data_IF_906360984382
#
_entry.id   IF_906360984382
#
_cell.length_a   1.000
_cell.length_b   1.000
_cell.length_c   1.000
_cell.angle_alpha   90.00
_cell.angle_beta   90.00
_cell.angle_gamma   90.00
#
_symmetry.space_group_name_H-M   'P 1'
#
loop_
_entity.id
_entity.type
_entity.pdbx_description
1 polymer ?
#
# COMPACT_ATOMS: atom_id res chain seq x y z
N UNK A 1 3.22 24.90 8.91
CA UNK A 1 4.60 24.97 8.46
C UNK A 1 5.52 23.41 8.59
N UNK A 2 4.31 22.17 8.88
CA UNK A 2 5.38 21.09 9.14
C UNK A 2 5.43 20.26 8.14
N UNK A 3 4.71 20.64 6.57
CA UNK A 3 4.12 19.85 5.41
C UNK A 3 5.32 20.35 4.41
N UNK A 4 6.29 21.14 4.74
CA UNK A 4 7.21 21.17 3.76
C UNK A 4 8.58 20.74 3.85
N UNK A 5 9.36 20.36 4.90
CA UNK A 5 10.24 19.95 5.31
C UNK A 5 9.90 18.19 5.00
N UNK A 6 9.54 17.74 5.11
CA UNK A 6 9.19 16.30 4.65
C UNK A 6 9.51 15.87 2.87
N UNK A 7 8.93 16.71 2.45
CA UNK A 7 9.21 16.66 0.72
C UNK A 7 11.01 16.86 0.71
N UNK A 8 11.50 17.71 1.13
CA UNK A 8 13.00 17.84 1.33
C UNK A 8 13.87 16.79 1.27
N UNK A 9 13.60 16.51 2.57
CA UNK A 9 14.59 15.28 2.99
C UNK A 9 14.47 14.17 1.68
N UNK A 10 13.90 14.32 1.14
CA UNK A 10 13.34 12.47 0.33
C UNK A 10 13.89 12.92 -0.67
N UNK A 11 14.59 14.13 -1.50
CA UNK A 11 14.88 14.79 -2.51
C UNK A 11 16.22 14.66 -2.19
N UNK A 12 17.14 15.39 -0.86
CA UNK A 12 18.82 14.77 -0.57
C UNK A 12 18.98 13.88 -0.76
N UNK A 13 18.27 12.71 -0.50
CA UNK A 13 18.74 11.43 -0.03
C UNK A 13 19.51 10.47 -1.45
N UNK A 14 18.58 10.95 -2.64
CA UNK A 14 18.57 10.74 -3.85
C UNK A 14 20.08 10.87 -4.58
N UNK A 15 20.18 11.63 -4.14
CA UNK A 15 21.77 12.83 -5.07
C UNK A 15 23.14 12.36 -5.24
N UNK A 16 23.31 11.20 -3.77
CA UNK A 16 24.48 12.18 -3.03
C UNK A 16 25.33 10.13 -3.44
N UNK A 17 24.50 9.53 -3.37
CA UNK A 17 24.80 7.46 -3.47
C UNK A 17 25.71 7.53 -4.71
N UNK A 18 26.82 6.61 -4.41
CA UNK A 18 28.37 6.50 -5.39
C UNK A 18 27.95 5.43 -6.18
N UNK A 19 27.44 5.98 -7.55
CA UNK A 19 26.89 4.94 -8.65
C UNK A 19 28.01 3.41 -8.50
N UNK A 20 29.01 3.73 -7.74
CA UNK A 20 29.87 2.60 -8.40
C UNK A 20 29.65 1.43 -7.43
N UNK A 21 30.00 0.39 -8.05
CA UNK A 21 30.23 -1.32 -7.69
C UNK A 21 29.00 -2.13 -7.24
N UNK A 22 27.91 -2.33 -8.38
CA UNK A 22 27.22 -3.85 -7.68
C UNK A 22 27.10 -3.98 -9.81
N UNK A 23 27.48 -5.50 -9.64
CA UNK A 23 27.11 -6.18 -11.20
C UNK A 23 25.14 -6.06 -10.39
N UNK A 24 24.67 -5.38 -10.98
CA UNK A 24 23.37 -5.41 -11.35
C UNK A 24 22.95 -6.86 -12.23
N UNK A 25 22.63 -8.02 -11.58
CA UNK A 25 22.19 -9.43 -12.73
C UNK A 25 21.01 -8.32 -13.21
N UNK A 26 21.02 -8.19 -14.71
CA UNK A 26 19.79 -7.69 -15.22
C UNK A 26 18.63 -8.71 -14.99
N UNK A 27 17.92 -8.76 -15.23
CA UNK A 27 16.55 -9.73 -14.68
C UNK A 27 16.47 -10.93 -13.47
N UNK A 28 16.87 -10.16 -12.33
CA UNK A 28 16.32 -11.21 -11.33
C UNK A 28 15.05 -10.96 -10.97
N UNK A 29 14.63 -12.06 -10.72
CA UNK A 29 13.15 -12.29 -10.14
C UNK A 29 12.61 -12.35 -9.18
N UNK A 30 11.89 -12.08 -8.72
CA UNK A 30 11.90 -12.07 -6.91
C UNK A 30 10.47 -12.18 -7.04
N UNK A 31 9.67 -13.34 -5.86
CA UNK A 31 8.38 -13.22 -5.44
C UNK A 31 8.25 -12.94 -3.79
N UNK A 32 7.64 -11.56 -3.63
CA UNK A 32 7.54 -11.34 -1.90
C UNK A 32 6.02 -11.88 -1.31
N UNK A 33 5.52 -13.45 -1.10
CA UNK A 33 3.92 -13.47 -0.78
C UNK A 33 4.46 -12.00 1.04
N UNK A 34 3.31 -11.61 1.41
CA UNK A 34 3.19 -10.94 2.55
C UNK A 34 1.95 -11.17 3.25
N UNK A 35 1.80 -10.21 4.69
CA UNK A 35 1.07 -10.66 5.74
C UNK A 35 0.76 -9.25 6.19
N UNK A 36 -0.14 -8.46 6.72
CA UNK A 36 -0.68 -7.36 7.22
C UNK A 36 -1.66 -6.54 7.34
N UNK A 37 -1.21 -5.60 8.11
CA UNK A 37 -2.81 -4.33 8.30
C UNK A 37 -3.40 -3.89 7.46
N UNK A 38 -4.14 -3.18 6.94
CA UNK A 38 -4.66 -1.97 5.87
C UNK A 38 -5.99 -1.45 7.12
N UNK A 39 -5.34 0.07 7.16
CA UNK A 39 -6.44 0.91 7.31
C UNK A 39 -7.20 1.79 6.62
N UNK A 40 -8.31 1.34 6.49
CA UNK A 40 -9.06 2.23 5.48
C UNK A 40 -9.55 3.90 5.43
N UNK A 41 -9.09 4.52 4.80
CA UNK A 41 -10.01 5.92 5.01
C UNK A 41 -11.68 6.37 4.81
N UNK A 42 -11.52 7.41 5.41
CA UNK A 42 -13.06 8.10 5.91
C UNK A 42 -13.67 7.79 4.35
N UNK A 43 -14.63 7.32 4.42
CA UNK A 43 -15.37 7.00 3.23
C UNK A 43 -16.62 8.44 3.07
N UNK A 44 -17.06 8.46 4.02
CA UNK A 44 -18.30 9.65 4.00
C UNK A 44 -18.29 10.30 5.33
N UNK A 45 -18.26 11.58 5.63
CA UNK A 45 -18.69 12.70 6.89
C UNK A 45 -20.20 12.53 6.85
N UNK A 46 -20.48 12.54 7.68
CA UNK A 46 -22.28 12.92 7.67
C UNK A 46 -22.37 14.66 8.90
N UNK A 47 -23.49 14.95 8.86
CA UNK A 47 -23.88 15.42 9.65
C UNK A 47 -23.58 15.27 11.13
N UNK A 48 -23.53 16.35 11.96
CA UNK A 48 -22.76 15.78 13.73
C UNK A 48 -21.77 15.24 13.81
N UNK A 49 -20.78 15.18 13.15
CA UNK A 49 -19.58 14.56 13.44
C UNK A 49 -19.07 12.98 13.12
N UNK A 50 -20.52 12.05 12.56
CA UNK A 50 -20.87 10.62 12.41
C UNK A 50 -20.23 11.11 11.09
N UNK A 51 -19.38 9.86 11.18
CA UNK A 51 -18.13 9.03 9.79
C UNK A 51 -18.37 7.30 9.73
N UNK A 52 -18.59 7.39 8.68
CA UNK A 52 -18.77 5.97 8.04
C UNK A 52 -17.27 5.59 7.53
N UNK A 53 -16.89 4.80 8.13
CA UNK A 53 -15.79 4.48 7.73
C UNK A 53 -15.49 3.15 7.84
N UNK A 54 -14.36 2.41 6.63
CA UNK A 54 -14.05 1.07 7.31
C UNK A 54 -12.83 0.55 8.31
N UNK A 55 -13.25 0.06 9.21
CA UNK A 55 -12.51 -0.64 9.97
C UNK A 55 -11.40 -0.91 9.14
N UNK A 56 -10.09 -0.77 10.09
CA UNK A 56 -8.98 -1.84 9.49
C UNK A 56 -9.07 -3.05 9.94
N UNK A 57 -8.34 -3.75 8.96
CA UNK A 57 -8.51 -5.24 8.59
C UNK A 57 -7.37 -6.08 8.36
N UNK A 58 -7.03 -7.52 8.46
CA UNK A 58 -5.52 -8.06 7.74
C UNK A 58 -5.83 -7.84 6.35
N UNK A 59 -4.74 -7.49 5.94
CA UNK A 59 -4.11 -7.63 4.53
C UNK A 59 -3.32 -8.82 4.09
N UNK A 60 -3.63 -9.87 2.93
CA UNK A 60 -3.18 -10.67 2.23
C UNK A 60 -2.48 -10.16 0.70
N UNK A 61 -0.94 -10.47 0.73
CA UNK A 61 -0.54 -10.39 -0.95
C UNK A 61 1.02 -11.07 -1.07
N UNK A 62 0.95 -10.86 -2.44
CA UNK A 62 2.01 -11.29 -2.69
C UNK A 62 2.57 -10.42 -4.14
N UNK A 63 3.79 -9.79 -3.95
CA UNK A 63 4.40 -8.92 -4.94
C UNK A 63 5.49 -9.82 -5.96
N UNK A 64 5.07 -9.44 -7.07
CA UNK A 64 6.55 -9.92 -8.28
C UNK A 64 7.20 -8.98 -8.88
N UNK A 65 8.19 -8.78 -8.22
CA UNK A 65 9.33 -7.86 -8.38
C UNK A 65 10.47 -8.09 -9.61
N UNK A 66 10.95 -7.85 -10.83
CA UNK A 66 11.50 -7.94 -12.00
C UNK A 66 12.71 -6.41 -11.84
N UNK A 67 14.11 -6.67 -11.83
CA UNK A 67 14.89 -5.93 -11.54
C UNK A 67 15.04 -5.30 -13.06
N UNK A 68 14.90 -4.07 -13.23
CA UNK A 68 15.25 -3.77 -14.82
C UNK A 68 16.67 -3.31 -14.72
N UNK A 69 17.32 -2.33 -14.05
CA UNK A 69 18.62 -2.14 -13.92
C UNK A 69 18.87 -2.08 -11.93
N UNK A 70 19.88 -1.56 -12.11
CA UNK A 70 20.38 -1.70 -10.25
C UNK A 70 19.84 -0.54 -10.04
N UNK A 71 19.50 -1.49 -8.50
CA UNK A 71 18.22 -0.28 -7.87
C UNK A 71 16.89 -0.04 -8.40
N UNK A 72 16.32 -0.27 -9.60
CA UNK A 72 15.67 -0.15 -10.42
C UNK A 72 14.54 -1.43 -10.54
N UNK A 73 13.48 -1.53 -9.85
CA UNK A 73 12.46 -2.47 -10.13
C UNK A 73 11.32 -2.22 -11.04
N UNK A 74 10.62 -2.79 -11.82
CA UNK A 74 9.08 -3.03 -11.63
C UNK A 74 8.25 -4.24 -10.89
N UNK A 75 7.56 -3.84 -10.13
CA UNK A 75 6.97 -4.34 -9.09
C UNK A 75 5.07 -4.55 -9.74
N UNK A 76 4.86 -6.31 -9.32
CA UNK A 76 3.66 -6.13 -10.13
C UNK A 76 3.00 -6.78 -8.19
N UNK A 77 1.58 -6.19 -7.75
CA UNK A 77 1.12 -6.49 -7.19
C UNK A 77 -0.32 -7.08 -6.91
N UNK A 78 -0.60 -8.64 -6.23
CA UNK A 78 -1.57 -8.30 -6.01
C UNK A 78 -1.98 -8.69 -4.24
N UNK A 79 -2.95 -7.89 -3.92
CA UNK A 79 -3.46 -8.03 -2.54
C UNK A 79 -4.91 -8.47 -2.28
N UNK A 80 -5.64 -8.80 -1.02
CA UNK A 80 -7.07 -8.84 -0.37
C UNK A 80 -7.09 -8.60 0.68
N UNK A 81 -7.62 -7.72 1.28
CA UNK A 81 -7.87 -6.89 2.31
C UNK A 81 -9.21 -7.42 2.86
N UNK A 82 -9.57 -7.81 3.81
CA UNK A 82 -11.03 -7.39 4.24
C UNK A 82 -11.08 -6.86 5.72
N UNK A 83 -12.40 -5.86 6.24
CA UNK A 83 -12.86 -5.91 7.16
C UNK A 83 -14.30 -5.79 7.14
N UNK A 84 -14.62 -5.42 8.83
CA UNK A 84 -16.09 -4.95 9.41
C UNK A 84 -16.49 -3.57 9.05
N UNK A 85 -17.32 -3.35 8.44
CA UNK A 85 -18.06 -2.09 8.78
C UNK A 85 -18.60 -1.73 9.18
N UNK A 86 -17.72 -0.29 10.28
CA UNK A 86 -18.20 -0.06 11.43
C UNK A 86 -18.52 1.63 11.30
N UNK A 87 -19.86 1.87 11.92
CA UNK A 87 -20.28 3.56 12.31
C UNK A 87 -19.91 4.14 13.10
N UNK A 88 -18.99 4.82 13.34
CA UNK A 88 -18.40 5.74 14.39
C UNK A 88 -19.40 6.85 14.84
N UNK A 89 -20.27 6.67 15.85
CA UNK A 89 -20.78 7.14 16.61
C UNK A 89 -20.12 8.29 17.65
N UNK A 90 -19.89 9.18 17.48
CA UNK A 90 -19.50 9.85 19.20
C UNK A 90 -20.15 9.82 20.49
N UNK A 91 -18.95 9.26 21.51
CA UNK A 91 -19.66 9.07 22.89
C UNK A 91 -20.07 7.12 22.88
N UNK A 92 -20.85 6.17 21.73
CA UNK A 92 -20.79 5.21 21.72
C UNK A 92 -19.47 3.97 21.22
N UNK A 93 -18.69 4.65 20.49
CA UNK A 93 -18.14 3.80 19.81
C UNK A 93 -18.54 3.26 18.59
N UNK A 94 -18.02 2.14 18.14
CA UNK A 94 -18.40 1.91 16.29
C UNK A 94 -19.39 0.77 16.47
N UNK A 95 -20.66 0.18 15.57
CA UNK A 95 -21.50 -0.74 15.66
C UNK A 95 -20.78 -1.36 14.35
N UNK A 96 -20.59 -2.47 14.10
CA UNK A 96 -20.16 -3.49 12.42
C UNK A 96 -21.68 -3.98 12.26
N UNK A 97 -21.94 -3.43 11.37
CA UNK A 97 -23.15 -4.20 10.31
C UNK A 97 -22.95 -4.17 8.85
N UNK A 98 -21.67 -4.68 8.57
CA UNK A 98 -21.82 -5.31 7.21
C UNK A 98 -20.23 -5.88 7.25
N UNK A 99 -20.13 -6.20 5.72
CA UNK A 99 -18.58 -7.06 5.79
C UNK A 99 -18.08 -6.01 4.78
N UNK A 100 -17.32 -5.71 4.37
CA UNK A 100 -16.22 -5.21 2.91
C UNK A 100 -14.80 -5.94 2.58
N UNK A 101 -14.80 -5.88 1.86
CA UNK A 101 -13.87 -6.84 1.16
C UNK A 101 -12.96 -5.44 -0.13
N UNK A 102 -11.73 -5.93 -0.34
CA UNK A 102 -10.69 -4.91 -0.92
C UNK A 102 -10.06 -6.25 -1.82
N UNK A 103 -10.07 -6.16 -3.27
CA UNK A 103 -9.12 -6.71 -4.14
C UNK A 103 -8.24 -5.39 -4.48
N UNK A 104 -7.02 -5.48 -4.68
CA UNK A 104 -5.97 -4.53 -4.92
C UNK A 104 -5.09 -5.21 -5.99
N UNK A 105 -4.68 -4.80 -7.12
CA UNK A 105 -4.15 -5.40 -8.06
C UNK A 105 -3.43 -3.64 -8.47
N UNK A 106 -1.78 -3.81 -8.88
CA UNK A 106 -1.29 -2.87 -8.77
C UNK A 106 0.39 -3.20 -9.65
N UNK A 107 0.09 -2.06 -10.69
CA UNK A 107 1.55 -2.03 -10.94
C UNK A 107 3.21 -1.25 -10.61
N UNK A 108 3.97 -0.98 -10.57
CA UNK A 108 4.87 0.10 -9.57
C UNK A 108 6.55 -0.22 -9.97
N UNK A 109 6.82 1.48 -10.07
CA UNK A 109 8.20 1.33 -10.18
C UNK A 109 9.31 1.35 -8.94
N UNK A 110 10.14 0.65 -8.27
CA UNK A 110 10.89 0.75 -6.90
C UNK A 110 12.23 0.98 -7.22
N UNK A 111 12.34 1.89 -6.31
CA UNK A 111 14.20 2.19 -6.29
C UNK A 111 14.39 1.97 -4.70
N UNK A 112 15.72 1.23 -4.85
CA UNK A 112 15.99 0.53 -4.32
C UNK A 112 17.39 0.87 -3.77
N UNK A 113 17.94 1.62 -2.47
CA UNK A 113 19.93 1.44 -2.28
C UNK A 113 20.14 1.00 -1.32
N UNK A 114 21.24 -0.16 -1.12
CA UNK A 114 21.47 -1.13 -0.66
C UNK A 114 22.76 -0.40 0.04
N UNK A 115 22.44 -0.64 1.51
CA UNK A 115 23.24 0.12 2.62
C UNK A 115 24.63 -1.04 2.91
N UNK A 116 25.75 -0.83 2.22
CA UNK A 116 27.00 -1.31 2.47
C UNK A 116 27.99 -1.21 3.63
N UNK A 117 27.67 -0.21 4.61
CA UNK A 117 28.57 -0.10 5.70
C UNK A 117 27.87 0.27 7.08
N UNK A 118 28.48 -0.10 8.06
CA UNK A 118 28.46 -0.41 9.33
C UNK A 118 27.52 -1.84 9.50
N UNK A 119 26.31 -1.71 10.80
CA UNK A 119 26.09 -2.34 11.26
C UNK A 119 24.20 -2.23 10.25
N UNK A 120 24.35 -1.34 9.27
CA UNK A 120 23.10 -1.85 8.16
C UNK A 120 23.41 -2.70 7.23
N UNK A 121 24.51 -3.11 6.78
CA UNK A 121 24.90 -3.86 5.93
C UNK A 121 24.55 -4.49 5.46
N UNK A 122 24.08 -4.73 4.28
CA UNK A 122 22.85 -5.67 3.02
C UNK A 122 21.45 -5.02 3.61
N UNK A 123 21.14 -4.36 4.28
CA UNK A 123 19.85 -3.78 4.32
C UNK A 123 19.59 -2.65 2.90
N UNK A 124 18.66 -3.02 2.51
CA UNK A 124 17.95 -2.04 1.55
C UNK A 124 16.91 -1.42 1.75
N UNK A 125 16.69 -0.34 1.37
CA UNK A 125 15.71 0.38 1.83
C UNK A 125 15.08 0.92 0.28
N UNK A 126 14.00 1.18 -0.06
CA UNK A 126 13.16 1.30 -1.03
C UNK A 126 12.72 2.34 -0.85
N UNK A 127 12.33 2.67 -2.05
CA UNK A 127 10.47 3.56 -2.23
C UNK A 127 10.10 3.10 -3.65
N UNK A 128 8.44 2.83 -3.71
CA UNK A 128 7.96 2.70 -4.98
C UNK A 128 6.79 3.54 -5.35
N UNK A 129 6.51 4.00 -5.88
CA UNK A 129 5.00 4.81 -6.97
C UNK A 129 4.33 3.75 -8.27
N UNK A 130 3.36 3.74 -8.30
CA UNK A 130 2.91 2.85 -8.90
C UNK A 130 1.48 3.57 -9.02
N UNK A 131 0.46 2.83 -9.97
CA UNK A 131 -1.04 2.69 -10.18
C UNK A 131 -1.75 1.25 -10.12
N UNK A 132 -2.89 1.18 -10.42
CA UNK A 132 -3.80 0.12 -10.44
C UNK A 132 -5.41 0.13 -10.01
N UNK A 133 -5.74 -0.93 -9.95
CA UNK A 133 -7.25 -1.02 -9.35
C UNK A 133 -7.54 -1.43 -8.12
N UNK A 134 -8.57 -1.11 -7.43
CA UNK A 134 -8.70 -1.34 -5.90
C UNK A 134 -10.42 -1.77 -6.14
N UNK A 135 -10.94 -3.23 -6.34
CA UNK A 135 -11.78 -3.52 -6.50
C UNK A 135 -12.51 -3.78 -5.28
N UNK A 136 -13.21 -3.07 -4.64
CA UNK A 136 -14.23 -3.02 -3.46
C UNK A 136 -15.41 -3.71 -3.42
N UNK A 137 -16.40 -4.45 -2.21
CA UNK A 137 -17.17 -5.51 -2.37
C UNK A 137 -17.62 -5.23 -1.03
N UNK A 138 -19.22 -4.39 -0.52
CA UNK A 138 -19.67 -4.22 0.36
C UNK A 138 -20.75 -4.91 0.47
N UNK A 139 -20.59 -6.18 1.20
CA UNK A 139 -22.09 -6.87 1.89
C UNK A 139 -22.91 -6.21 3.29
N UNK A 140 -23.75 -5.66 2.46
CA UNK A 140 -24.49 -5.67 3.75
C UNK A 140 -26.44 -5.78 3.39
N UNK A 141 -26.76 -7.00 4.30
CA UNK A 141 -28.13 -7.75 3.85
C UNK A 141 -29.00 -6.77 3.21
N UNK A 142 -29.89 -6.98 2.99
CA UNK A 142 -29.87 -8.24 1.64
C UNK A 142 -29.24 -7.61 0.14
N UNK A 143 -28.13 -6.71 0.30
CA UNK A 143 -27.50 -5.83 -0.85
C UNK A 143 -25.93 -6.16 -0.79
N UNK A 144 -25.92 -6.76 -2.07
CA UNK A 144 -23.94 -6.44 -2.15
C UNK A 144 -23.99 -5.50 -3.66
N UNK A 145 -23.17 -4.52 -3.37
CA UNK A 145 -22.58 -3.19 -4.17
C UNK A 145 -21.05 -4.02 -4.19
N UNK A 146 -20.87 -3.77 -5.47
CA UNK A 146 -19.60 -4.20 -6.04
C UNK A 146 -18.88 -2.53 -6.81
N UNK A 147 -17.58 -1.89 -6.72
CA UNK A 147 -17.01 -1.09 -7.08
C UNK A 147 -16.06 -1.08 -7.35
N UNK A 148 -15.13 -1.10 -9.02
CA UNK A 148 -13.79 -0.66 -8.85
C UNK A 148 -13.21 0.21 -9.27
N UNK A 149 -12.34 1.20 -8.63
CA UNK A 149 -11.75 2.87 -8.94
C UNK A 149 -10.30 1.99 -9.19
N UNK A 150 -9.92 2.97 -9.84
CA UNK A 150 -8.45 3.42 -10.08
C UNK A 150 -7.94 4.22 -8.92
N UNK A 151 -6.94 3.44 -8.61
CA UNK A 151 -6.26 4.12 -7.44
C UNK A 151 -4.33 4.40 -7.75
N UNK A 152 -3.88 5.30 -7.28
CA UNK A 152 -2.73 5.11 -7.15
C UNK A 152 -1.88 4.69 -6.17
N UNK A 153 -0.39 4.21 -5.96
CA UNK A 153 0.24 3.66 -4.63
C UNK A 153 1.37 4.60 -4.49
N UNK A 154 1.84 5.24 -3.28
CA UNK A 154 2.95 5.42 -3.13
C UNK A 154 3.95 4.32 -1.87
N UNK A 155 5.35 3.82 -1.64
CA UNK A 155 5.46 2.99 -0.50
C UNK A 155 6.68 2.96 -0.36
N UNK A 156 6.98 2.68 0.86
CA UNK A 156 8.88 2.85 1.41
C UNK A 156 8.88 1.07 1.98
N UNK A 157 9.45 0.90 2.11
CA UNK A 157 10.32 -0.37 2.88
C UNK A 157 11.27 -0.63 3.14
N UNK A 158 11.75 -1.45 3.49
CA UNK A 158 13.14 -2.37 3.95
C UNK A 158 13.11 -3.30 3.54
N UNK A 159 14.63 -4.34 2.25
CA UNK A 159 14.28 -5.41 2.08
C UNK A 159 15.54 -5.69 3.43
N UNK A 160 15.51 -6.74 4.47
CA UNK A 160 16.85 -7.65 4.97
C UNK A 160 17.11 -8.55 4.61
N UNK A 161 18.06 -8.96 4.12
CA UNK A 161 19.12 -10.49 3.70
C UNK A 161 18.87 -11.55 4.77
N UNK A 162 18.26 -12.67 4.60
CA UNK A 162 18.27 -13.70 5.43
C UNK A 162 19.21 -14.60 5.01
N UNK A 163 19.53 -14.75 4.04
CA UNK A 163 20.78 -15.73 2.92
C UNK A 163 20.54 -15.05 1.74
N UNK A 164 21.03 -16.06 0.82
CA UNK A 164 21.16 -15.81 -0.83
C UNK A 164 20.33 -15.51 -1.33
N UNK A 165 18.73 -16.05 -1.45
CA UNK A 165 17.65 -15.94 -2.43
C UNK A 165 16.69 -15.45 -1.33
N UNK A 166 16.47 -15.57 0.13
CA UNK A 166 15.52 -15.26 1.28
C UNK A 166 15.75 -13.91 1.67
N UNK A 167 14.77 -12.80 1.85
CA UNK A 167 14.84 -11.86 2.66
C UNK A 167 14.14 -11.54 3.28
N UNK A 168 13.87 -10.44 4.05
CA UNK A 168 12.77 -10.31 5.07
C UNK A 168 11.98 -8.91 4.31
N UNK A 169 11.14 -8.70 4.18
CA UNK A 169 10.60 -7.37 3.56
C UNK A 169 9.45 -7.00 4.51
N UNK A 170 9.91 -5.64 4.86
CA UNK A 170 9.02 -4.81 5.88
C UNK A 170 8.39 -3.42 5.12
N UNK A 171 7.00 -3.48 5.13
CA UNK A 171 6.68 -2.11 4.23
C UNK A 171 5.82 -1.48 4.46
N UNK A 172 5.55 -0.09 4.30
CA UNK A 172 4.29 0.58 4.49
C UNK A 172 3.93 1.16 3.06
N UNK A 173 2.94 1.23 2.70
CA UNK A 173 2.39 1.73 1.07
C UNK A 173 0.70 2.41 1.74
N UNK A 174 0.67 3.63 0.33
CA UNK A 174 0.00 3.62 1.28
C UNK A 174 -1.90 4.30 -0.62
N UNK A 175 -2.21 3.58 -0.24
CA UNK A 175 -3.01 3.41 -1.54
C UNK A 175 -4.20 4.79 -2.03
N UNK A 176 -3.89 5.81 -2.94
CA UNK A 176 -4.43 6.89 -3.06
C UNK A 176 -5.45 7.06 -4.29
N UNK A 177 -7.02 6.85 -3.58
CA UNK A 177 -7.97 6.48 -5.15
C UNK A 177 -8.80 7.62 -4.46
N UNK A 178 -10.06 7.60 -5.71
CA UNK A 178 -11.58 8.49 -5.49
C UNK A 178 -12.71 7.27 -5.55
N UNK A 179 -13.38 7.38 -4.34
CA UNK A 179 -14.59 6.58 -4.17
C UNK A 179 -15.44 7.66 -5.24
N UNK A 180 -15.99 6.83 -5.92
CA UNK A 180 -16.67 7.48 -6.66
C UNK A 180 -18.30 7.02 -6.27
N UNK A 181 -19.08 7.71 -5.53
CA UNK A 181 -20.24 7.47 -4.60
C UNK A 181 -21.51 7.41 -5.39
N UNK A 182 -21.36 7.85 -6.66
CA UNK A 182 -22.53 8.17 -7.61
C UNK A 182 -23.38 6.68 -8.27
N UNK A 183 -21.86 5.41 -8.36
CA UNK A 183 -22.79 4.38 -8.62
C UNK A 183 -23.12 3.20 -7.64
N UNK A 184 -22.68 3.76 -6.21
CA UNK A 184 -23.49 3.53 -4.44
C UNK A 184 -24.97 3.52 -4.54
N UNK A 185 -25.14 4.88 -4.55
CA UNK A 185 -26.15 5.51 -4.27
C UNK A 185 -26.38 6.83 -4.56
N UNK A 186 -28.20 6.76 -5.28
CA UNK A 186 -28.77 8.25 -5.79
C UNK A 186 -28.58 9.53 -5.80
N UNK A 187 -27.02 9.61 -4.42
CA UNK A 187 -27.44 10.84 -4.03
C UNK A 187 -26.11 11.41 -4.47
N UNK A 188 -25.99 13.13 -4.50
CA UNK A 188 -24.65 13.56 -4.92
C UNK A 188 -24.25 13.49 -3.85
N UNK A 189 -23.02 12.75 -3.51
CA UNK A 189 -21.77 12.93 -3.07
C UNK A 189 -20.59 13.35 -3.71
N UNK A 190 -20.00 14.61 -2.68
CA UNK A 190 -18.38 14.98 -3.32
C UNK A 190 -17.30 13.87 -3.15
N UNK A 191 -17.03 13.49 -4.76
CA UNK A 191 -15.92 12.60 -4.71
C UNK A 191 -14.62 13.19 -4.09
N UNK A 192 -14.51 12.68 -3.01
CA UNK A 192 -13.23 12.51 -2.07
C UNK A 192 -11.80 11.66 -2.16
N UNK A 193 -10.76 12.34 -2.71
CA UNK A 193 -9.44 11.11 -2.26
C UNK A 193 -9.24 10.66 -1.05
N UNK A 194 -9.62 9.50 -1.48
CA UNK A 194 -9.12 8.48 0.51
C UNK A 194 -8.00 8.23 0.14
N UNK A 195 -7.11 7.92 1.36
CA UNK A 195 -6.33 7.42 1.77
C UNK A 195 -6.69 6.24 2.34
N UNK A 196 -6.32 5.23 2.00
CA UNK A 196 -5.90 3.70 2.65
C UNK A 196 -4.50 3.07 2.56
N UNK A 197 -4.15 3.06 4.28
CA UNK A 197 -2.98 3.00 4.76
C UNK A 197 -2.51 1.32 4.85
N UNK A 198 -1.62 0.44 4.73
CA UNK A 198 -0.82 -0.85 4.80
C UNK A 198 0.36 -1.01 5.26
N UNK A 199 0.63 -1.39 6.56
CA UNK A 199 1.71 -1.83 6.90
C UNK A 199 2.01 -3.58 6.74
N UNK A 200 3.10 -4.14 6.13
CA UNK A 200 3.04 -5.23 5.71
C UNK A 200 4.66 -5.66 5.83
N UNK A 201 4.26 -6.90 6.04
CA UNK A 201 6.12 -7.87 6.45
C UNK A 201 5.73 -9.16 5.32
N UNK A 202 6.53 -9.65 4.60
CA UNK A 202 6.67 -10.42 3.72
C UNK A 202 7.99 -11.15 3.51
N UNK A 203 8.27 -12.49 3.09
CA UNK A 203 9.52 -13.38 2.69
C UNK A 203 9.41 -13.04 1.08
N UNK A 204 10.32 -12.27 1.28
CA UNK A 204 11.39 -11.84 -0.85
C UNK A 204 12.10 -13.16 -0.30
N UNK A 205 11.48 -13.62 -1.87
CA UNK A 205 12.02 -15.12 -2.38
C UNK A 205 13.03 -14.93 -3.85
N UNK A 206 14.11 -14.68 -3.92
CA UNK A 206 14.96 -14.50 -5.16
C UNK A 206 15.11 -16.12 -5.85
N UNK A 207 14.76 -15.88 -7.59
CA UNK A 207 14.83 -16.68 -8.36
C UNK A 207 15.35 -16.30 -9.36
#
# INVERSE_FOLDING_TARGET
>A
MLRTLFAGAVTGLLLTAPLEAQTARLGSFGITPYAGYMKFGNLVNGPLGTSVRGAGGPVFGAEATVEVTRGLALVGNVAYASTDLEVGVPVVGGLSFGRSSALLYDAALRLSVPLNAGAAAGITPFVQAGAGAMRREIEVAPVATKSTNFAYNVGAGVDVPLGPRVGLQLMAKDYIGKFDAREATAVDVDTRTTHNWTLSAGIRLGL
#
